data_IF_069056507717
#
_entry.id   IF_069056507717
#
_cell.length_a   1.000
_cell.length_b   1.000
_cell.length_c   1.000
_cell.angle_alpha   90.00
_cell.angle_beta   90.00
_cell.angle_gamma   90.00
#
_symmetry.space_group_name_H-M   'P 1'
#
loop_
_entity.id
_entity.type
_entity.pdbx_description
1 polymer ?
#
# COMPACT_ATOMS: atom_id res chain seq x y z
N UNK A 1 -25.82 -16.87 2.57
CA UNK A 1 -24.47 -17.40 2.07
C UNK A 1 -23.73 -16.19 2.31
N UNK A 2 -22.44 -16.06 3.05
CA UNK A 2 -21.03 -15.29 2.18
C UNK A 2 -20.57 -15.34 1.75
N UNK A 3 -20.57 -14.28 0.45
CA UNK A 3 -19.62 -14.88 -0.93
C UNK A 3 -18.20 -14.87 -0.49
N UNK A 4 -17.24 -15.70 -0.87
CA UNK A 4 -16.26 -15.22 -0.36
C UNK A 4 -15.32 -14.21 -0.68
N UNK A 5 -14.48 -13.63 0.14
CA UNK A 5 -14.09 -12.42 -0.39
C UNK A 5 -12.84 -12.82 -1.65
N UNK A 6 -12.86 -11.61 -2.28
CA UNK A 6 -11.56 -11.80 -3.51
C UNK A 6 -10.95 -10.50 -3.47
N UNK A 7 -9.60 -10.27 -3.54
CA UNK A 7 -8.76 -9.87 -3.99
C UNK A 7 -8.64 -9.54 -5.29
N UNK A 8 -8.22 -8.08 -5.48
CA UNK A 8 -7.79 -7.19 -6.33
C UNK A 8 -6.64 -6.64 -6.91
N UNK A 9 -5.39 -7.34 -7.73
CA UNK A 9 -4.52 -6.40 -7.49
C UNK A 9 -4.38 -5.15 -8.71
N UNK A 10 -3.31 -3.90 -8.26
CA UNK A 10 -3.43 -3.15 -9.25
C UNK A 10 -1.51 -2.97 -9.11
N UNK A 11 -1.31 -2.96 -10.91
CA UNK A 11 0.19 -2.50 -10.15
C UNK A 11 0.68 -1.06 -10.54
N UNK A 12 1.82 -0.23 -10.91
CA UNK A 12 2.31 0.88 -11.19
C UNK A 12 1.51 1.61 -11.85
N UNK A 13 0.65 2.50 -12.02
CA UNK A 13 -0.21 3.41 -12.94
C UNK A 13 -0.21 4.70 -12.95
N UNK A 14 -0.63 5.70 -13.93
CA UNK A 14 -0.35 6.85 -14.03
C UNK A 14 -2.04 6.72 -13.59
N UNK A 15 -1.89 8.57 -12.61
CA UNK A 15 -2.81 8.36 -11.55
C UNK A 15 -2.92 10.02 -11.91
N UNK A 16 -2.54 10.32 -13.20
CA UNK A 16 -2.51 11.66 -13.52
C UNK A 16 -4.06 12.16 -13.38
N UNK A 17 -4.06 13.45 -12.52
CA UNK A 17 -5.61 14.22 -12.52
C UNK A 17 -6.27 13.78 -11.33
N UNK A 18 -5.86 12.82 -10.55
CA UNK A 18 -6.50 12.35 -9.39
C UNK A 18 -5.94 14.02 -8.31
N UNK A 19 -7.38 14.57 -7.73
CA UNK A 19 -7.37 15.58 -6.93
C UNK A 19 -7.70 15.49 -5.96
N UNK A 20 -6.68 15.36 -4.85
CA UNK A 20 -6.27 14.60 -3.18
C UNK A 20 -7.11 15.47 -2.35
N UNK A 21 -8.10 16.53 -2.78
CA UNK A 21 -8.67 17.41 -2.28
C UNK A 21 -10.32 17.05 -2.02
N UNK A 22 -10.43 16.63 -3.05
CA UNK A 22 -11.96 15.42 -3.41
C UNK A 22 -11.57 13.76 -2.91
N UNK A 23 -12.74 13.81 -2.38
CA UNK A 23 -13.24 11.94 -2.27
C UNK A 23 -13.04 11.22 -3.21
N UNK A 24 -13.09 9.97 -3.03
CA UNK A 24 -12.61 8.31 -3.73
C UNK A 24 -13.87 9.02 -4.92
N UNK A 25 -15.24 9.79 -4.43
CA UNK A 25 -16.32 9.11 -5.44
C UNK A 25 -16.33 10.28 -5.88
N UNK A 26 -15.73 11.74 -6.09
CA UNK A 26 -15.62 12.81 -7.18
C UNK A 26 -14.57 12.89 -7.54
N UNK A 27 -13.82 11.64 -8.04
CA UNK A 27 -12.60 11.77 -8.75
C UNK A 27 -12.98 11.41 -9.97
N UNK A 28 -12.20 11.93 -11.26
CA UNK A 28 -12.03 11.68 -12.53
C UNK A 28 -12.70 10.25 -13.32
N UNK A 29 -13.21 10.10 -13.64
CA UNK A 29 -13.96 8.31 -14.15
C UNK A 29 -12.67 7.86 -14.86
N UNK A 30 -11.30 8.82 -15.39
CA UNK A 30 -10.29 8.12 -16.28
C UNK A 30 -9.15 7.21 -14.84
N UNK A 31 -9.13 7.18 -13.55
CA UNK A 31 -8.94 7.03 -12.76
C UNK A 31 -9.11 5.51 -12.34
N UNK A 32 -8.60 4.30 -12.12
CA UNK A 32 -8.59 3.24 -11.95
C UNK A 32 -9.78 3.23 -11.34
N UNK A 33 -10.93 2.16 -11.04
CA UNK A 33 -11.57 1.53 -9.98
C UNK A 33 -11.11 1.08 -8.96
N UNK A 34 -10.10 0.30 -9.42
CA UNK A 34 -9.28 -0.50 -8.00
C UNK A 34 -8.87 0.66 -7.09
N UNK A 35 -8.03 1.61 -8.07
CA UNK A 35 -7.24 2.67 -6.93
C UNK A 35 -8.63 3.50 -6.37
N UNK A 36 -9.23 3.68 -6.65
CA UNK A 36 -10.92 4.01 -5.73
C UNK A 36 -11.43 3.92 -4.84
N UNK A 37 -11.31 2.18 -5.24
CA UNK A 37 -11.83 1.56 -4.16
C UNK A 37 -10.70 1.18 -2.97
N UNK A 38 -9.51 1.22 -3.10
CA UNK A 38 -8.31 1.54 -2.28
C UNK A 38 -8.97 2.89 -1.18
N UNK A 39 -8.82 3.64 -1.95
CA UNK A 39 -8.81 5.31 -1.76
C UNK A 39 -10.30 5.56 -0.64
N UNK A 40 -11.13 4.57 -0.94
CA UNK A 40 -13.25 4.48 -0.32
C UNK A 40 -12.32 3.91 0.77
N UNK A 41 -11.58 2.66 1.29
CA UNK A 41 -11.46 2.34 2.63
C UNK A 41 -10.18 2.84 3.29
N UNK A 42 -9.49 3.73 2.54
CA UNK A 42 -8.02 4.28 3.01
C UNK A 42 -9.45 5.91 3.93
N UNK A 43 -10.13 6.35 3.11
CA UNK A 43 -10.79 7.76 3.71
C UNK A 43 -11.64 7.25 4.54
N UNK A 44 -12.37 6.11 4.96
CA UNK A 44 -13.04 5.64 5.52
C UNK A 44 -12.08 5.03 7.04
N UNK A 45 -10.99 4.78 6.94
CA UNK A 45 -9.92 4.25 8.06
C UNK A 45 -9.59 5.31 8.51
N UNK A 46 -8.62 6.03 7.81
CA UNK A 46 -7.54 6.97 8.12
C UNK A 46 -8.27 8.88 8.07
N UNK A 47 -8.96 8.96 7.47
CA UNK A 47 -9.74 10.35 7.18
C UNK A 47 -10.87 10.53 8.61
N UNK A 48 -11.71 9.10 7.83
CA UNK A 48 -13.11 9.69 9.07
C UNK A 48 -12.83 9.02 10.22
N UNK A 49 -12.01 7.88 10.66
CA UNK A 49 -12.16 7.05 11.83
C UNK A 49 -10.55 7.61 12.64
N UNK A 50 -9.19 7.65 11.68
CA UNK A 50 -8.85 8.62 12.37
C UNK A 50 -8.16 10.08 12.19
N UNK A 51 -8.82 10.92 11.57
CA UNK A 51 -8.94 12.10 11.81
C UNK A 51 -7.65 12.82 10.83
N UNK A 52 -7.14 11.61 10.13
CA UNK A 52 -6.15 12.19 9.13
C UNK A 52 -6.48 13.49 8.02
N UNK A 53 -5.98 14.34 7.43
CA UNK A 53 -6.55 15.01 6.12
C UNK A 53 -6.34 14.39 5.36
N UNK A 54 -7.92 14.83 4.61
CA UNK A 54 -7.89 13.78 3.47
C UNK A 54 -6.79 14.11 2.54
N UNK A 55 -6.03 15.08 2.47
CA UNK A 55 -5.11 15.66 1.28
C UNK A 55 -4.19 15.31 1.66
N UNK A 56 -3.29 14.45 2.72
CA UNK A 56 -2.11 13.68 3.38
C UNK A 56 -2.91 12.21 3.03
N UNK A 57 -3.72 11.86 2.03
CA UNK A 57 -4.13 10.03 1.80
C UNK A 57 -3.41 10.07 0.23
N UNK A 58 -3.05 10.99 -0.17
CA UNK A 58 -2.66 11.03 -1.96
C UNK A 58 -1.05 11.14 -1.87
N UNK A 59 -0.12 10.82 -1.95
CA UNK A 59 1.01 10.86 -2.27
C UNK A 59 1.59 10.44 -3.27
N UNK A 60 3.28 11.00 -3.35
CA UNK A 60 3.95 10.69 -4.84
C UNK A 60 4.15 9.33 -4.76
N UNK A 61 4.08 8.38 -3.59
CA UNK A 61 4.22 7.08 -3.95
C UNK A 61 3.02 6.16 -4.67
N UNK A 62 1.85 6.95 -4.39
CA UNK A 62 0.49 6.00 -5.09
C UNK A 62 0.25 5.61 -6.53
N UNK A 63 1.18 6.16 -7.08
CA UNK A 63 1.36 6.01 -8.96
C UNK A 63 2.22 4.86 -9.90
N UNK A 64 3.58 4.45 -8.23
CA UNK A 64 4.67 4.00 -8.93
C UNK A 64 4.19 2.57 -7.27
N UNK A 65 3.06 3.02 -6.71
CA UNK A 65 3.09 1.53 -5.76
C UNK A 65 2.27 0.80 -6.69
N UNK A 66 1.94 -0.55 -6.04
CA UNK A 66 1.24 -1.59 -6.02
C UNK A 66 0.10 -2.01 -4.95
N UNK A 67 -1.19 -1.76 -5.05
CA UNK A 67 -2.31 -1.74 -4.78
C UNK A 67 -3.11 -2.81 -4.51
N UNK A 68 -3.26 -3.70 -3.60
CA UNK A 68 -4.87 -4.83 -3.45
C UNK A 68 -5.56 -4.24 -2.66
N UNK A 69 -6.76 -4.49 -3.46
CA UNK A 69 -7.91 -4.50 -2.51
C UNK A 69 -8.60 -6.11 -2.03
N UNK A 70 -9.31 -5.76 -1.23
CA UNK A 70 -9.96 -7.39 -1.02
C UNK A 70 -11.48 -6.48 -0.81
N UNK A 71 -12.21 -7.30 -1.61
CA UNK A 71 -13.66 -7.40 -1.84
C UNK A 71 -14.89 -8.42 -1.30
N UNK A 72 -15.92 -8.00 -0.61
CA UNK A 72 -17.20 -8.60 0.15
C UNK A 72 -18.10 -8.69 -0.86
N UNK A 73 -18.86 -9.52 -1.09
CA UNK A 73 -20.33 -9.54 -1.18
C UNK A 73 -21.30 -8.83 -0.85
N UNK A 74 -21.66 -8.08 -1.04
CA UNK A 74 -23.40 -7.37 -0.14
C UNK A 74 -24.20 -8.18 -1.00
N UNK A 75 -25.55 -8.51 -0.44
CA UNK A 75 -26.70 -8.55 -1.13
C UNK A 75 -27.45 -7.87 -0.35
N UNK A 76 -27.75 -7.00 -1.46
CA UNK A 76 -29.23 -5.88 -1.01
C UNK A 76 -30.20 -6.46 -1.19
N UNK A 77 -31.07 -6.03 -0.53
CA UNK A 77 -32.64 -6.15 -1.09
C UNK A 77 -33.00 -4.82 -1.55
N UNK A 78 -33.07 -5.21 -3.14
CA UNK A 78 -33.68 -3.95 -3.72
C UNK A 78 -35.18 -4.04 -3.60
N UNK A 79 -36.30 -4.95 -3.74
CA UNK A 79 -37.62 -5.44 -3.77
C UNK A 79 -38.22 -6.04 -3.00
N UNK A 80 -38.90 -5.68 -1.56
CA UNK A 80 -38.92 -6.35 -0.66
C UNK A 80 -40.00 -7.41 -1.23
N UNK A 81 -40.15 -9.03 -0.53
CA UNK A 81 -41.38 -9.84 -0.86
C UNK A 81 -42.72 -9.14 -0.59
N UNK A 82 -43.77 -8.96 -1.43
CA UNK A 82 -44.89 -8.30 -0.82
C UNK A 82 -46.19 -9.98 -0.74
N UNK A 83 -47.06 -10.08 0.67
CA UNK A 83 -47.56 -10.76 0.01
C UNK A 83 -49.01 -10.67 0.46
N UNK A 84 -49.96 -11.34 0.17
CA UNK A 84 -51.83 -10.84 -0.04
C UNK A 84 -51.95 -11.10 1.79
N UNK A 85 -53.16 -11.20 2.36
CA UNK A 85 -53.52 -11.77 3.71
C UNK A 85 -53.69 -13.04 3.74
N UNK A 86 -53.68 -13.74 2.31
CA UNK A 86 -54.27 -15.28 2.33
C UNK A 86 -52.38 -15.73 2.31
N UNK A 87 -51.79 -15.04 1.49
CA UNK A 87 -50.25 -15.59 1.90
C UNK A 87 -49.74 -15.71 0.28
N UNK A 88 -50.28 -14.99 -0.50
CA UNK A 88 -50.18 -15.20 -1.96
C UNK A 88 -49.23 -13.99 -1.91
N UNK A 89 -47.75 -14.72 -2.83
CA UNK A 89 -46.83 -13.64 -3.29
C UNK A 89 -47.55 -12.87 -4.53
N UNK A 90 -47.40 -11.53 -3.66
CA UNK A 90 -47.75 -10.73 -5.03
C UNK A 90 -46.87 -9.96 -5.57
N UNK A 91 -45.53 -10.20 -4.91
CA UNK A 91 -44.53 -9.66 -6.04
C UNK A 91 -43.05 -10.16 -5.25
N UNK A 92 -41.99 -10.61 -5.71
CA UNK A 92 -41.42 -11.92 -5.37
C UNK A 92 -40.17 -10.97 -5.09
N UNK A 93 -39.67 -11.01 -3.67
CA UNK A 93 -38.34 -10.54 -3.30
C UNK A 93 -37.15 -10.19 -4.55
N UNK A 94 -36.45 -9.29 -5.06
CA UNK A 94 -35.52 -8.93 -5.81
C UNK A 94 -34.24 -8.69 -5.10
N UNK A 95 -33.38 -8.69 -4.61
CA UNK A 95 -32.16 -9.12 -4.48
C UNK A 95 -30.69 -8.50 -5.58
N UNK A 96 -29.99 -7.58 -5.16
CA UNK A 96 -28.94 -7.30 -5.98
C UNK A 96 -27.98 -7.83 -5.55
N UNK A 97 -26.72 -8.17 -6.04
CA UNK A 97 -25.01 -8.29 -5.44
C UNK A 97 -24.54 -7.30 -5.78
N UNK A 98 -23.80 -6.43 -4.75
CA UNK A 98 -22.50 -5.13 -5.53
C UNK A 98 -21.34 -6.43 -4.82
N UNK A 99 -19.78 -5.78 -5.09
CA UNK A 99 -18.67 -5.99 -4.24
C UNK A 99 -18.37 -4.70 -3.52
N UNK A 100 -18.35 -4.97 -2.79
CA UNK A 100 -18.35 -3.56 -1.24
C UNK A 100 -16.36 -4.47 -1.10
N UNK A 101 -15.57 -2.88 -1.28
CA UNK A 101 -14.32 -2.77 -1.04
C UNK A 101 -14.22 -2.83 0.60
N UNK A 102 -13.44 -4.04 1.20
CA UNK A 102 -13.10 -3.88 2.43
C UNK A 102 -12.35 -3.80 3.39
N UNK A 103 -11.36 -4.05 2.21
CA UNK A 103 -9.74 -3.48 3.13
C UNK A 103 -8.95 -3.69 1.55
N UNK A 104 -7.77 -2.77 2.47
CA UNK A 104 -6.35 -2.60 0.87
C UNK A 104 -4.99 -2.58 1.91
N UNK A 105 -4.21 -2.85 1.07
CA UNK A 105 -3.05 -2.34 1.33
C UNK A 105 -2.29 -1.74 -0.05
N UNK A 106 -0.85 -1.44 0.42
CA UNK A 106 -0.25 -0.52 -0.75
C UNK A 106 1.39 -1.32 -0.39
N UNK A 107 2.16 -1.65 -1.83
CA UNK A 107 3.19 -1.54 -0.86
C UNK A 107 4.21 -0.68 -2.52
N UNK A 108 5.12 0.61 -1.62
CA UNK A 108 6.03 1.16 -2.26
C UNK A 108 7.25 0.66 -2.97
N UNK A 109 7.44 0.68 -3.84
CA UNK A 109 8.85 0.21 -4.54
C UNK A 109 10.14 1.53 -3.94
N UNK A 110 11.55 1.15 -3.98
CA UNK A 110 12.26 1.50 -3.54
C UNK A 110 12.54 2.28 -5.34
N UNK A 111 13.61 3.55 -5.27
CA UNK A 111 14.04 4.22 -3.62
C UNK A 111 13.19 5.17 -2.92
N UNK A 112 13.64 5.25 -1.84
CA UNK A 112 12.70 5.81 -0.94
C UNK A 112 13.21 6.87 -0.22
N UNK A 113 12.86 8.25 0.29
CA UNK A 113 13.19 8.99 1.30
C UNK A 113 14.24 8.57 2.33
N UNK A 114 15.02 9.48 2.86
CA UNK A 114 15.64 9.17 4.08
C UNK A 114 14.64 8.69 5.13
N UNK A 115 14.97 7.47 6.24
CA UNK A 115 14.16 7.29 7.43
C UNK A 115 13.78 8.05 8.47
N UNK A 116 13.22 8.70 8.92
CA UNK A 116 13.07 9.42 10.19
C UNK A 116 13.27 9.26 11.20
N UNK A 117 14.02 10.93 11.27
CA UNK A 117 14.78 10.50 12.50
C UNK A 117 14.07 10.49 14.13
N UNK A 118 15.08 9.54 14.83
CA UNK A 118 14.24 9.00 16.36
C UNK A 118 13.81 10.54 16.94
N UNK A 119 12.60 10.31 17.46
CA UNK A 119 12.19 11.32 18.27
C UNK A 119 11.35 12.77 17.38
N UNK A 120 11.84 12.46 15.87
CA UNK A 120 11.15 13.47 14.96
C UNK A 120 9.41 13.92 14.81
N UNK A 121 9.10 14.57 14.50
CA UNK A 121 7.51 14.69 14.06
C UNK A 121 7.54 15.01 12.86
N UNK A 122 6.16 14.44 11.98
CA UNK A 122 6.10 15.14 10.51
C UNK A 122 4.72 15.46 10.32
N UNK A 123 4.04 16.39 9.97
CA UNK A 123 2.86 16.87 9.38
C UNK A 123 1.90 16.29 8.12
N UNK A 124 2.61 15.71 7.72
CA UNK A 124 2.36 14.73 6.41
C UNK A 124 3.16 13.68 6.73
N UNK A 125 3.13 12.51 5.43
CA UNK A 125 4.44 11.83 5.15
C UNK A 125 5.00 12.58 4.18
N UNK A 126 5.99 13.54 5.09
CA UNK A 126 6.30 14.87 4.73
C UNK A 126 7.96 14.16 3.97
N UNK A 127 8.23 13.20 4.09
CA UNK A 127 9.39 12.76 3.60
C UNK A 127 9.04 11.76 2.20
N UNK A 128 7.91 11.63 2.12
CA UNK A 128 7.18 11.02 0.58
C UNK A 128 6.88 12.38 -0.29
N UNK A 129 6.49 13.52 0.22
CA UNK A 129 6.21 14.97 -0.14
C UNK A 129 7.17 15.77 -0.02
N UNK A 130 8.49 16.07 0.08
CA UNK A 130 9.33 16.78 -0.03
C UNK A 130 9.92 16.88 -1.52
N UNK A 131 9.68 18.27 -1.89
CA UNK A 131 10.20 18.15 -3.11
C UNK A 131 11.42 18.08 -3.39
N UNK A 132 11.48 17.31 -4.78
CA UNK A 132 12.73 16.74 -5.34
C UNK A 132 14.09 18.10 -5.30
N UNK A 133 14.86 18.71 -4.58
CA UNK A 133 15.83 20.00 -4.82
C UNK A 133 16.22 19.72 -5.91
N UNK A 134 16.00 20.53 -7.11
CA UNK A 134 16.69 20.55 -8.25
C UNK A 134 16.00 19.76 -10.09
N UNK A 135 15.77 20.04 -10.62
CA UNK A 135 15.59 19.19 -11.77
C UNK A 135 16.36 17.71 -11.72
N UNK A 136 17.03 17.65 -11.19
CA UNK A 136 17.84 16.06 -11.07
C UNK A 136 17.12 15.00 -10.63
N UNK A 137 17.36 14.25 -11.64
CA UNK A 137 16.53 12.90 -11.67
C UNK A 137 16.92 12.09 -10.17
N UNK A 138 16.38 11.86 -9.08
CA UNK A 138 16.88 11.12 -8.37
C UNK A 138 17.40 10.04 -8.60
N UNK A 139 18.56 9.71 -7.37
CA UNK A 139 19.28 8.80 -8.02
C UNK A 139 18.68 7.47 -7.76
N UNK A 140 18.91 6.42 -8.70
CA UNK A 140 17.98 4.93 -8.67
C UNK A 140 18.42 4.02 -6.83
N UNK A 141 19.39 4.74 -6.62
CA UNK A 141 19.38 3.70 -5.38
C UNK A 141 19.40 4.98 -3.97
N UNK A 142 19.27 4.20 -2.64
CA UNK A 142 18.94 5.04 -1.34
C UNK A 142 20.55 5.26 -0.74
N UNK A 143 21.02 6.65 -0.48
CA UNK A 143 21.76 7.06 0.89
C UNK A 143 20.89 7.60 1.53
N UNK A 144 21.38 7.09 2.61
CA UNK A 144 20.58 7.17 3.86
C UNK A 144 21.74 6.51 5.08
N UNK A 145 21.41 6.90 6.35
CA UNK A 145 22.16 6.44 7.76
C UNK A 145 21.63 4.61 7.77
N UNK A 146 22.55 3.97 8.33
CA UNK A 146 22.15 3.09 8.94
C UNK A 146 21.61 2.56 10.08
N UNK A 147 20.83 1.94 10.03
CA UNK A 147 20.09 1.41 11.03
C UNK A 147 20.22 -0.06 11.92
N UNK A 148 19.07 -0.82 12.19
CA UNK A 148 19.46 -1.88 12.92
C UNK A 148 19.39 -3.15 12.15
N UNK A 149 18.33 -2.58 11.15
CA UNK A 149 18.31 -3.49 9.71
C UNK A 149 18.50 -3.22 8.83
N UNK A 150 18.77 -2.26 8.37
CA UNK A 150 19.35 -1.56 6.75
C UNK A 150 20.48 -0.77 6.99
N UNK A 151 21.21 -1.26 6.13
CA UNK A 151 22.74 -0.55 6.09
C UNK A 151 22.99 0.94 5.72
N UNK A 152 21.54 1.43 4.93
CA UNK A 152 21.40 2.90 4.88
C UNK A 152 21.82 2.91 3.14
N UNK A 153 21.95 1.80 2.35
CA UNK A 153 21.92 1.73 0.72
C UNK A 153 21.04 0.58 0.15
N UNK A 154 20.91 -0.59 0.90
CA UNK A 154 20.18 -1.57 0.47
C UNK A 154 18.54 -1.35 -0.07
N UNK A 155 18.30 -1.29 -1.43
CA UNK A 155 17.10 -1.40 -1.99
C UNK A 155 16.12 -2.09 -0.86
N UNK A 156 15.20 -1.47 -0.50
CA UNK A 156 13.95 -1.95 0.12
C UNK A 156 12.80 -1.67 -0.11
N UNK A 157 11.40 -3.00 0.05
CA UNK A 157 10.07 -2.61 -0.51
C UNK A 157 9.46 -2.35 0.79
N UNK A 158 8.94 -1.10 0.98
CA UNK A 158 7.61 -0.90 2.21
C UNK A 158 6.90 -1.06 1.61
N UNK A 159 5.56 -1.77 2.98
CA UNK A 159 4.39 -2.03 2.94
C UNK A 159 3.46 -0.62 3.83
N UNK A 160 2.58 -0.21 3.21
CA UNK A 160 2.10 1.11 3.76
C UNK A 160 0.41 0.96 3.40
N UNK A 161 -0.10 1.30 4.25
CA UNK A 161 -1.72 1.95 3.98
C UNK A 161 -2.25 1.08 3.96
N UNK A 162 -2.29 0.23 5.14
CA UNK A 162 -2.87 -1.21 5.12
C UNK A 162 -4.33 -0.88 6.47
N UNK A 163 -5.46 -0.84 5.45
CA UNK A 163 -6.97 -0.38 6.07
C UNK A 163 -7.48 -1.69 6.19
N UNK A 164 -8.68 -1.78 7.08
CA UNK A 164 -9.89 -2.64 7.12
C UNK A 164 -10.98 -1.91 7.13
N UNK A 165 -12.09 -1.75 6.44
CA UNK A 165 -13.46 -1.06 7.48
C UNK A 165 -13.84 -1.74 8.75
N UNK A 166 -14.62 -0.71 9.95
CA UNK A 166 -14.90 -1.40 10.87
C UNK A 166 -15.61 -2.67 11.00
N UNK A 167 -16.42 -2.96 10.21
CA UNK A 167 -17.13 -3.96 10.38
C UNK A 167 -17.11 -5.10 9.90
N UNK A 168 -15.71 -4.97 9.22
CA UNK A 168 -14.58 -6.44 8.81
C UNK A 168 -13.38 -6.81 9.23
N UNK A 169 -13.01 -6.15 10.26
CA UNK A 169 -12.36 -6.43 11.31
C UNK A 169 -12.27 -7.43 12.03
N UNK A 170 -11.45 -8.14 12.91
CA UNK A 170 -11.11 -9.76 13.68
C UNK A 170 -11.59 -10.91 12.53
N UNK A 171 -11.87 -10.64 11.09
CA UNK A 171 -12.01 -11.91 10.07
C UNK A 171 -10.33 -11.97 9.75
N UNK A 172 -9.25 -11.37 9.71
CA UNK A 172 -7.95 -11.93 9.38
C UNK A 172 -7.59 -11.00 8.18
N UNK A 173 -8.54 -10.34 7.71
CA UNK A 173 -8.50 -9.43 6.09
C UNK A 173 -7.11 -9.03 6.05
N UNK A 174 -6.00 -7.50 6.85
CA UNK A 174 -5.13 -7.70 7.01
C UNK A 174 -3.71 -8.73 7.03
N UNK A 175 -4.15 -9.55 7.27
CA UNK A 175 -3.30 -10.87 7.03
C UNK A 175 -3.16 -11.51 6.20
N UNK A 176 -4.81 -11.51 5.20
CA UNK A 176 -4.38 -12.10 3.74
C UNK A 176 -4.02 -10.86 2.87
N UNK A 177 -4.30 -9.44 3.23
CA UNK A 177 -3.81 -8.20 2.52
C UNK A 177 -2.18 -8.35 2.51
N UNK A 178 -1.65 -8.81 3.66
CA UNK A 178 -0.14 -8.31 3.69
C UNK A 178 0.53 -9.61 3.17
N UNK A 179 -0.21 -11.01 3.38
CA UNK A 179 0.30 -12.19 2.74
C UNK A 179 0.50 -12.42 1.17
N UNK A 180 -0.63 -11.49 0.91
CA UNK A 180 -0.63 -11.64 -0.63
C UNK A 180 0.09 -10.36 -1.21
N UNK A 181 0.48 -9.53 -1.09
CA UNK A 181 1.45 -8.12 -1.27
C UNK A 181 2.74 -9.26 -0.84
N UNK A 182 3.07 -9.26 0.36
CA UNK A 182 4.30 -10.08 0.32
C UNK A 182 5.03 -11.56 -0.66
N UNK A 183 3.84 -12.37 -1.27
CA UNK A 183 3.88 -13.68 -1.65
C UNK A 183 4.31 -12.97 -3.19
N UNK A 184 3.47 -12.20 -3.47
CA UNK A 184 3.84 -11.47 -4.42
C UNK A 184 5.07 -10.78 -5.26
N UNK A 185 5.48 -9.66 -4.01
CA UNK A 185 6.92 -9.03 -3.85
C UNK A 185 7.74 -10.49 -4.19
N UNK A 186 7.69 -11.77 -3.69
CA UNK A 186 8.82 -13.19 -3.32
C UNK A 186 8.44 -13.24 -4.64
N UNK A 187 7.42 -13.36 -5.12
CA UNK A 187 7.52 -14.25 -6.74
C UNK A 187 7.60 -12.96 -8.01
N UNK A 188 7.97 -11.94 -7.98
CA UNK A 188 8.61 -11.12 -8.49
C UNK A 188 9.68 -10.23 -7.82
N UNK A 189 10.65 -10.58 -8.02
CA UNK A 189 11.75 -10.39 -7.27
C UNK A 189 12.65 -9.32 -8.01
N UNK A 190 12.51 -8.97 -9.80
CA UNK A 190 12.77 -8.04 -10.41
C UNK A 190 12.16 -7.06 -10.41
N UNK A 191 10.72 -6.65 -10.46
CA UNK A 191 9.86 -6.20 -10.69
C UNK A 191 9.53 -4.72 -11.10
N UNK A 192 11.13 -4.25 -10.25
CA UNK A 192 10.96 -3.13 -9.87
C UNK A 192 12.70 -2.64 -9.81
N UNK A 193 13.24 -3.54 -10.50
CA UNK A 193 14.71 -3.49 -10.79
C UNK A 193 14.92 -2.33 -12.05
N UNK A 194 15.46 -1.28 -11.75
CA UNK A 194 15.74 -0.10 -12.78
C UNK A 194 16.45 -0.99 -14.14
N UNK A 195 15.29 -0.94 -15.43
CA UNK A 195 15.88 -1.22 -16.91
C UNK A 195 16.95 -0.32 -17.04
N UNK A 196 18.11 -0.68 -17.92
CA UNK A 196 19.18 0.08 -18.62
C UNK A 196 18.51 0.53 -19.51
N UNK A 197 17.57 0.29 -20.12
CA UNK A 197 16.84 1.03 -21.37
C UNK A 197 16.15 2.76 -20.35
N UNK A 198 15.31 2.29 -19.17
CA UNK A 198 14.83 3.43 -18.92
C UNK A 198 15.58 4.43 -18.29
N UNK A 199 16.90 3.83 -17.65
CA UNK A 199 18.03 4.75 -17.02
C UNK A 199 18.65 5.78 -17.61
N UNK A 200 19.04 5.60 -19.27
CA UNK A 200 19.80 5.77 -20.05
C UNK A 200 21.48 5.50 -20.30
N UNK A 201 22.23 5.21 -20.85
CA UNK A 201 23.43 5.22 -20.50
C UNK A 201 24.35 6.58 -19.68
N UNK A 202 23.63 7.79 -20.28
CA UNK A 202 24.37 8.99 -19.88
C UNK A 202 23.89 9.45 -18.57
N UNK A 203 22.88 8.53 -17.42
CA UNK A 203 23.16 8.38 -16.17
C UNK A 203 23.86 7.74 -15.34
N UNK A 204 24.24 6.64 -15.92
CA UNK A 204 25.07 5.38 -15.74
C UNK A 204 26.41 5.82 -15.61
N UNK A 205 26.60 6.40 -15.00
CA UNK A 205 27.90 6.97 -14.15
C UNK A 205 28.76 5.75 -13.89
N UNK A 206 28.08 4.45 -14.06
CA UNK A 206 28.54 3.10 -13.67
C UNK A 206 29.09 2.45 -14.76
N UNK A 207 30.53 2.57 -14.40
CA UNK A 207 31.28 1.30 -15.41
C UNK A 207 31.30 0.28 -15.99
N UNK A 208 30.23 -0.25 -15.02
CA UNK A 208 29.54 -1.59 -14.68
C UNK A 208 28.44 -2.02 -14.86
N UNK A 209 27.57 -3.41 -14.97
CA UNK A 209 26.55 -3.88 -14.96
C UNK A 209 26.11 -3.99 -13.21
N UNK A 210 27.61 -3.86 -12.14
CA UNK A 210 27.38 -4.67 -10.89
C UNK A 210 26.90 -3.66 -10.19
N UNK A 211 26.64 -2.46 -10.65
CA UNK A 211 26.07 -0.88 -9.20
C UNK A 211 24.51 -0.75 -9.68
N UNK A 212 23.81 -1.95 -10.55
CA UNK A 212 22.59 -1.58 -10.49
C UNK A 212 22.10 -2.38 -8.92
N UNK A 213 20.98 -1.72 -8.67
CA UNK A 213 20.63 -1.76 -7.45
C UNK A 213 19.30 -3.12 -7.41
N UNK A 214 19.57 -4.04 -6.98
CA UNK A 214 19.23 -5.39 -6.94
C UNK A 214 17.64 -5.09 -6.13
N UNK A 215 17.10 -5.78 -5.36
CA UNK A 215 16.05 -6.33 -4.46
C UNK A 215 16.20 -7.32 -4.21
N UNK A 216 16.79 -7.10 -2.60
CA UNK A 216 17.68 -8.76 -1.79
C UNK A 216 16.25 -9.05 -0.91
N UNK A 217 15.01 -9.04 -1.22
CA UNK A 217 13.93 -9.36 -0.38
C UNK A 217 13.90 -8.91 0.98
N UNK A 218 14.47 -6.95 1.36
CA UNK A 218 14.20 -6.39 2.14
C UNK A 218 13.00 -5.61 1.78
N UNK A 219 12.18 -6.11 3.13
CA UNK A 219 11.01 -5.55 3.51
C UNK A 219 10.46 -4.40 4.39
N UNK A 220 10.14 -3.67 4.46
CA UNK A 220 9.87 -2.21 5.37
C UNK A 220 8.39 -2.27 5.96
N UNK A 221 8.00 -1.84 6.87
CA UNK A 221 6.34 -1.01 7.42
C UNK A 221 6.97 -0.27 8.56
N UNK A 222 6.42 1.01 8.41
CA UNK A 222 6.44 2.30 9.41
C UNK A 222 5.12 2.13 9.82
N UNK A 223 5.04 1.34 10.61
CA UNK A 223 3.98 0.83 11.90
C UNK A 223 3.51 1.53 13.00
N UNK A 224 2.01 1.70 13.27
CA UNK A 224 2.11 2.72 14.12
C UNK A 224 1.92 1.59 15.70
N UNK A 225 2.47 2.12 16.50
CA UNK A 225 3.19 1.37 17.60
C UNK A 225 2.47 0.54 17.92
N UNK A 226 0.74 0.97 17.98
CA UNK A 226 -0.05 0.13 18.51
C UNK A 226 -0.09 -1.04 17.87
N UNK A 227 -0.28 -1.26 16.65
CA UNK A 227 -0.10 -1.92 15.86
C UNK A 227 1.02 -2.67 14.83
N UNK A 228 2.17 -2.68 16.02
CA UNK A 228 3.67 -3.23 15.46
C UNK A 228 3.61 -5.08 16.14
N UNK A 229 2.74 -5.57 17.01
CA UNK A 229 2.84 -6.68 17.29
C UNK A 229 1.85 -7.58 16.59
N UNK A 230 1.25 -6.44 16.14
CA UNK A 230 0.73 -7.82 14.36
C UNK A 230 1.46 -8.14 13.39
N UNK A 231 2.41 -6.90 13.07
CA UNK A 231 3.11 -6.79 12.29
C UNK A 231 4.14 -7.89 12.56
N UNK A 232 4.81 -8.10 14.06
CA UNK A 232 5.97 -9.31 14.50
C UNK A 232 5.05 -10.51 14.20
N UNK A 233 3.86 -10.73 14.31
CA UNK A 233 3.39 -11.97 14.12
C UNK A 233 3.90 -12.41 12.69
N UNK A 234 4.25 -11.88 11.57
CA UNK A 234 3.78 -11.70 10.49
C UNK A 234 5.40 -11.52 10.12
N UNK A 235 6.28 -11.28 11.10
CA UNK A 235 7.76 -11.55 10.71
C UNK A 235 8.78 -10.54 11.14
N UNK A 236 8.25 -9.24 11.03
CA UNK A 236 8.65 -8.18 11.21
C UNK A 236 9.33 -7.79 12.36
N UNK A 237 10.17 -7.25 12.61
CA UNK A 237 11.51 -7.16 13.43
C UNK A 237 11.42 -5.37 13.94
N UNK A 238 11.25 -4.93 15.19
CA UNK A 238 11.13 -3.75 15.40
C UNK A 238 12.80 -3.03 15.21
N UNK A 239 12.90 -1.97 14.41
CA UNK A 239 14.39 -1.34 14.10
C UNK A 239 14.91 -0.18 15.07
N UNK A 240 15.33 -1.09 15.97
CA UNK A 240 15.87 0.27 17.54
C UNK A 240 16.02 1.09 16.95
N UNK A 241 16.92 1.41 16.50
CA UNK A 241 17.90 2.42 15.61
C UNK A 241 16.75 3.12 14.79
N UNK A 242 16.49 2.91 14.34
CA UNK A 242 14.82 3.81 13.44
C UNK A 242 14.39 4.46 14.83
N UNK A 243 14.18 3.86 15.97
CA UNK A 243 13.39 4.78 17.09
C UNK A 243 11.99 4.68 16.97
N UNK A 244 11.39 5.73 17.16
CA UNK A 244 9.88 6.45 17.14
C UNK A 244 9.91 7.55 16.65
N UNK A 245 9.29 7.90 15.83
CA UNK A 245 8.44 9.04 15.02
C UNK A 245 6.79 9.35 15.39
N UNK A 246 6.90 10.51 15.17
CA UNK A 246 5.64 10.94 15.15
C UNK A 246 4.94 11.35 13.43
N UNK A 247 3.98 10.96 13.68
CA UNK A 247 3.09 11.17 11.95
C UNK A 247 1.76 11.53 12.57
N UNK A 248 1.49 12.32 11.78
CA UNK A 248 -0.04 12.51 11.73
C UNK A 248 -0.49 12.66 13.69
N UNK A 249 0.48 13.28 14.04
CA UNK A 249 0.37 12.76 15.49
C UNK A 249 -0.09 11.46 16.08
N UNK A 250 0.29 10.61 15.46
CA UNK A 250 0.67 9.01 15.39
C UNK A 250 1.73 8.54 15.85
N UNK A 251 1.85 8.00 17.11
CA UNK A 251 3.56 7.56 17.47
C UNK A 251 3.52 6.19 16.09
N UNK A 252 4.89 5.44 15.25
CA UNK A 252 5.52 4.85 14.61
C UNK A 252 6.47 4.33 15.09
N UNK A 253 6.86 3.18 14.43
CA UNK A 253 8.36 2.47 14.74
C UNK A 253 8.38 1.99 13.10
N UNK A 254 9.73 1.97 13.10
CA UNK A 254 9.92 1.33 11.73
C UNK A 254 10.28 -0.16 12.20
N UNK A 255 10.04 -0.87 11.09
CA UNK A 255 10.39 -2.37 11.40
C UNK A 255 10.59 -3.47 10.15
N UNK A 256 11.47 -4.27 10.04
CA UNK A 256 12.18 -4.91 8.71
C UNK A 256 11.99 -6.66 8.86
N UNK A 257 11.48 -7.11 7.76
CA UNK A 257 11.72 -8.08 7.51
C UNK A 257 12.79 -8.90 5.95
N UNK A 258 13.37 -9.84 6.42
CA UNK A 258 13.68 -10.13 5.34
C UNK A 258 12.80 -11.39 4.87
N UNK A 259 12.84 -11.46 3.37
CA UNK A 259 11.82 -12.56 2.73
C UNK A 259 12.41 -13.21 1.72
N UNK A 260 12.32 -14.74 1.30
CA UNK A 260 13.32 -15.14 0.40
C UNK A 260 12.68 -14.91 -0.63
N UNK A 261 13.63 -14.25 -1.91
CA UNK A 261 12.82 -14.45 -3.04
C UNK A 261 12.82 -15.81 -4.37
N UNK A 262 11.94 -16.06 -4.97
CA UNK A 262 11.83 -17.05 -5.63
C UNK A 262 12.98 -16.71 -6.79
N UNK A 263 14.26 -17.67 -7.03
CA UNK A 263 14.84 -17.06 -8.13
C UNK A 263 14.61 -17.54 -9.67
N UNK A 264 14.23 -16.89 -10.40
CA UNK A 264 13.62 -16.79 -11.28
C UNK A 264 14.91 -17.34 -12.53
N UNK A 265 15.79 -18.71 -12.82
CA UNK A 265 16.87 -18.34 -13.59
C UNK A 265 16.41 -17.47 -14.91
N UNK A 266 17.22 -16.62 -15.10
CA UNK A 266 16.83 -16.18 -16.04
C UNK A 266 16.79 -16.72 -17.59
N UNK A 267 15.72 -16.46 -18.34
CA UNK A 267 15.14 -17.29 -19.46
C UNK A 267 16.22 -17.01 -20.51
N UNK A 268 17.00 -17.74 -20.64
CA UNK A 268 18.45 -17.89 -22.19
C UNK A 268 17.67 -17.37 -23.11
#
# INVERSE_FOLDING_TARGET
MSATPFIQFLGPTNLDGYDRKLPASEQPDHIPKTFLDAMEVREAVFVQEQGVPLENEFDSDDPRACHWVIYASVNETTDPEVTDDDGNILQRKKSRTTSQPIGTIRLVPFPHPPHPEPGSSYHADALETAPIPDGTIPPPYIVDRATTYHDGVEPYIKLGRIAVIKDCRGAGISKLLAGAAMSWAQQNPTFFNPSVATMGMENVGASSTEEIPVWKGLMCVHAQEQVAPAWAKWGFKIDEKMGTWDEEGIKHVGMFQRVKTVSIAPTI
#
